data_IF_889845333868
#
_entry.id   IF_889845333868
#
_cell.length_a   1.000
_cell.length_b   1.000
_cell.length_c   1.000
_cell.angle_alpha   90.00
_cell.angle_beta   90.00
_cell.angle_gamma   90.00
#
_symmetry.space_group_name_H-M   'P 1'
#
loop_
_entity.id
_entity.type
_entity.pdbx_description
1 polymer ?
#
# COMPACT_ATOMS: atom_id res chain seq x y z
N UNK A 1 -30.27 22.75 -4.32
CA UNK A 1 -30.68 20.73 -3.94
C UNK A 1 -29.43 19.93 -4.55
N UNK A 2 -28.40 19.96 -4.76
CA UNK A 2 -27.00 19.63 -4.97
C UNK A 2 -26.34 19.69 -3.88
N UNK A 3 -25.96 20.67 -2.94
CA UNK A 3 -25.44 20.61 -1.55
C UNK A 3 -25.69 19.76 -0.16
N UNK A 4 -27.20 19.52 -0.94
CA UNK A 4 -27.58 18.40 0.43
C UNK A 4 -27.24 17.09 0.35
N UNK A 5 -27.10 17.08 -0.75
CA UNK A 5 -26.89 15.57 -1.61
C UNK A 5 -25.09 15.46 -1.00
N UNK A 6 -24.19 16.03 -0.77
CA UNK A 6 -22.74 16.07 -0.82
C UNK A 6 -22.43 16.18 0.64
N UNK A 7 -23.35 16.58 1.19
CA UNK A 7 -23.28 17.06 3.24
C UNK A 7 -23.48 15.16 3.42
N UNK A 8 -24.76 14.51 2.46
CA UNK A 8 -25.18 13.02 2.77
C UNK A 8 -24.17 11.93 2.58
N UNK A 9 -23.57 12.32 1.56
CA UNK A 9 -22.66 11.27 1.01
C UNK A 9 -20.87 11.63 2.08
N UNK A 10 -20.98 13.05 2.58
CA UNK A 10 -20.20 12.67 3.51
C UNK A 10 -20.10 12.02 4.85
N UNK A 11 -21.38 12.54 5.41
CA UNK A 11 -21.88 12.00 6.51
C UNK A 11 -22.10 10.77 6.37
N UNK A 12 -22.29 9.95 5.05
CA UNK A 12 -22.83 8.49 5.16
C UNK A 12 -21.27 7.53 5.54
N UNK A 13 -19.95 8.19 4.51
CA UNK A 13 -18.37 8.08 4.47
C UNK A 13 -18.26 7.71 5.78
N UNK A 14 -18.31 8.46 6.99
CA UNK A 14 -17.58 8.64 7.86
C UNK A 14 -18.86 8.21 8.92
N UNK A 15 -19.94 7.51 8.54
CA UNK A 15 -20.67 6.80 9.39
C UNK A 15 -20.23 5.20 9.33
N UNK A 16 -20.06 5.26 7.54
CA UNK A 16 -19.63 3.60 7.27
C UNK A 16 -18.12 3.00 7.79
N UNK A 17 -17.26 4.24 7.80
CA UNK A 17 -15.77 4.45 8.23
C UNK A 17 -16.04 3.94 9.87
N UNK A 18 -17.17 4.56 10.73
CA UNK A 18 -17.33 4.59 11.99
C UNK A 18 -18.13 3.17 12.25
N UNK A 19 -18.90 3.09 11.52
CA UNK A 19 -19.48 1.78 11.95
C UNK A 19 -18.57 0.33 11.53
N UNK A 20 -17.43 0.78 10.75
CA UNK A 20 -16.24 -0.27 10.49
C UNK A 20 -15.23 -0.26 11.66
N UNK A 21 -15.47 0.74 12.50
CA UNK A 21 -14.25 1.05 13.34
C UNK A 21 -14.68 0.89 14.53
N UNK A 22 -16.50 0.78 15.22
CA UNK A 22 -17.28 0.51 15.96
C UNK A 22 -17.18 -1.26 16.11
N UNK A 23 -17.44 -2.07 15.24
CA UNK A 23 -17.18 -3.15 14.89
C UNK A 23 -16.06 -3.94 15.07
N UNK A 24 -14.99 -3.11 16.15
CA UNK A 24 -14.12 -3.89 16.63
C UNK A 24 -13.41 -4.63 14.92
N UNK A 25 -13.16 -3.97 14.00
CA UNK A 25 -12.38 -4.88 12.82
C UNK A 25 -11.46 -4.01 12.87
N UNK A 26 -10.39 -5.04 13.62
CA UNK A 26 -8.99 -4.24 13.24
C UNK A 26 -8.42 -4.93 11.96
N UNK A 27 -7.22 -4.21 11.21
CA UNK A 27 -6.99 -3.90 9.90
C UNK A 27 -5.33 -4.31 9.81
N UNK A 28 -4.99 -3.91 8.53
CA UNK A 28 -3.77 -4.21 8.30
C UNK A 28 -3.50 -3.90 6.68
N UNK A 29 -2.44 -3.63 6.80
CA UNK A 29 -1.30 -3.54 5.34
C UNK A 29 -1.58 -2.72 3.74
N UNK A 30 -0.57 -2.19 3.81
CA UNK A 30 -0.66 -1.45 2.72
C UNK A 30 1.25 -1.15 2.35
N UNK A 31 1.79 -2.07 1.18
CA UNK A 31 2.30 -1.44 0.15
C UNK A 31 1.53 -2.05 -1.30
N UNK A 32 1.03 -1.67 -1.90
CA UNK A 32 0.44 -1.73 -3.22
C UNK A 32 0.70 -3.04 -3.53
N UNK A 33 0.59 -4.20 -2.91
CA UNK A 33 0.60 -5.78 -3.16
C UNK A 33 0.13 -6.65 -2.81
N UNK A 34 0.39 -7.98 -2.72
CA UNK A 34 -0.56 -8.81 -2.24
C UNK A 34 -1.24 -8.75 -1.14
N UNK A 35 -2.72 -8.98 -0.37
CA UNK A 35 -2.78 -8.37 0.93
C UNK A 35 -1.85 -9.77 2.08
N UNK A 36 -1.48 -8.76 2.75
CA UNK A 36 -0.32 -9.40 3.55
C UNK A 36 -1.30 -9.73 4.34
N UNK A 37 -1.53 -11.08 4.84
CA UNK A 37 -2.31 -11.64 5.73
C UNK A 37 -1.74 -11.93 7.40
N UNK A 38 -2.63 -11.36 8.26
CA UNK A 38 -2.04 -11.51 10.00
C UNK A 38 -0.97 -12.53 10.20
N UNK A 39 -1.12 -14.02 9.61
CA UNK A 39 0.00 -14.93 10.07
C UNK A 39 1.02 -14.48 9.66
N UNK A 40 2.37 -14.66 10.70
CA UNK A 40 3.62 -14.42 10.65
C UNK A 40 4.23 -15.97 9.57
N UNK A 41 5.22 -15.75 8.72
CA UNK A 41 5.43 -17.01 8.19
C UNK A 41 6.09 -18.23 9.05
N UNK A 42 6.38 -19.46 9.26
CA UNK A 42 6.84 -20.34 10.38
C UNK A 42 7.76 -20.06 10.74
N UNK A 43 8.68 -20.35 11.92
CA UNK A 43 9.98 -21.13 12.35
C UNK A 43 10.83 -21.43 11.33
N UNK A 44 11.80 -20.81 11.02
CA UNK A 44 12.56 -21.17 10.28
C UNK A 44 12.02 -20.93 8.58
N UNK A 45 11.00 -20.69 7.80
CA UNK A 45 10.47 -20.46 7.10
C UNK A 45 10.91 -18.88 6.44
N UNK A 46 11.40 -18.96 5.09
CA UNK A 46 11.88 -18.01 4.36
C UNK A 46 11.15 -17.54 3.08
N UNK A 47 10.80 -16.21 2.60
CA UNK A 47 10.23 -15.79 1.67
C UNK A 47 10.51 -14.88 0.76
N UNK A 48 10.65 -14.96 -0.29
CA UNK A 48 11.20 -14.35 -1.61
C UNK A 48 9.55 -13.73 -2.22
N UNK A 49 10.00 -12.37 -2.31
CA UNK A 49 8.95 -12.17 -3.50
C UNK A 49 8.97 -10.77 -4.44
N UNK A 50 8.77 -10.85 -5.45
CA UNK A 50 8.64 -9.67 -6.37
C UNK A 50 7.55 -9.17 -6.59
N UNK A 51 6.81 -8.02 -6.26
CA UNK A 51 5.33 -6.86 -6.19
C UNK A 51 6.21 -6.20 -7.47
N UNK A 52 4.89 -5.48 -8.04
CA UNK A 52 5.17 -4.84 -9.18
C UNK A 52 3.65 -4.08 -8.92
N UNK A 53 3.63 -2.44 -8.88
CA UNK A 53 2.47 -1.64 -8.56
C UNK A 53 2.56 -0.79 -9.98
N UNK A 54 1.56 -0.56 -10.46
CA UNK A 54 1.49 0.36 -11.30
C UNK A 54 -0.21 1.52 -10.91
N UNK A 55 0.53 2.67 -10.50
CA UNK A 55 -0.59 3.74 -10.22
C UNK A 55 -0.79 4.61 -10.91
N UNK A 56 -1.43 5.31 -11.21
CA UNK A 56 -1.83 6.44 -12.22
C UNK A 56 -2.89 7.38 -11.14
N UNK A 57 -2.27 8.60 -11.86
CA UNK A 57 -3.40 9.88 -10.57
C UNK A 57 -3.72 10.74 -11.75
N UNK A 58 -4.78 12.19 -11.07
CA UNK A 58 -5.64 13.24 -11.89
C UNK A 58 -4.11 14.12 -12.58
N UNK A 59 -4.77 14.46 -13.20
CA UNK A 59 -3.92 15.49 -13.93
C UNK A 59 -4.18 16.70 -13.06
N UNK A 60 -3.13 17.50 -12.72
CA UNK A 60 -3.36 19.13 -12.61
C UNK A 60 -2.45 20.02 -13.86
N UNK A 61 -4.11 20.78 -13.86
CA UNK A 61 -4.02 21.72 -14.86
C UNK A 61 -2.58 22.88 -14.16
N UNK A 62 -1.17 23.19 -14.91
CA UNK A 62 -0.17 23.35 -14.64
C UNK A 62 -0.30 24.22 -16.08
N UNK A 63 -0.11 25.78 -15.76
CA UNK A 63 -0.08 26.82 -16.85
C UNK A 63 1.45 27.41 -16.22
N UNK A 64 2.33 27.59 -17.80
CA UNK A 64 3.45 28.16 -17.32
C UNK A 64 4.54 27.24 -17.87
N UNK A 65 4.54 25.58 -17.85
CA UNK A 65 6.07 25.11 -18.31
C UNK A 65 6.54 24.44 -16.73
N UNK A 66 5.91 25.16 -15.88
CA UNK A 66 7.13 24.87 -14.64
C UNK A 66 6.15 23.95 -13.73
N UNK A 67 6.80 22.84 -12.93
CA UNK A 67 6.39 21.27 -12.45
C UNK A 67 6.08 22.21 -10.93
N UNK A 68 4.99 22.13 -10.13
CA UNK A 68 4.53 22.19 -8.75
C UNK A 68 5.61 21.72 -8.01
N UNK A 69 5.92 22.41 -6.65
CA UNK A 69 6.43 21.76 -6.57
C UNK A 69 6.03 20.49 -4.84
N UNK A 70 4.69 20.55 -4.83
CA UNK A 70 3.66 19.14 -4.33
C UNK A 70 3.53 18.57 -5.53
N UNK A 71 3.84 18.66 -6.93
CA UNK A 71 3.47 17.81 -7.92
C UNK A 71 3.44 15.92 -7.41
N UNK A 72 2.58 15.10 -8.14
CA UNK A 72 2.90 13.75 -7.67
C UNK A 72 3.12 13.06 -9.34
N UNK A 73 3.52 12.00 -9.22
CA UNK A 73 3.73 11.62 -10.47
C UNK A 73 2.36 10.87 -11.07
N UNK A 74 1.84 11.34 -12.21
CA UNK A 74 1.16 10.85 -12.73
C UNK A 74 0.52 9.69 -13.68
N UNK A 75 1.51 9.26 -13.47
CA UNK A 75 2.29 7.57 -13.63
C UNK A 75 3.31 7.22 -12.28
N UNK A 76 3.17 6.40 -12.13
CA UNK A 76 4.31 5.51 -11.21
C UNK A 76 4.09 3.92 -11.47
N UNK A 77 5.77 3.74 -11.37
CA UNK A 77 5.66 2.15 -11.19
C UNK A 77 6.36 1.89 -9.72
N UNK A 78 6.15 1.03 -9.25
CA UNK A 78 6.80 0.52 -7.50
C UNK A 78 7.31 -0.88 -8.31
N UNK A 79 8.80 -1.22 -8.43
CA UNK A 79 8.61 -2.62 -8.20
C UNK A 79 9.64 -3.22 -6.95
N UNK A 80 8.85 -3.61 -5.80
CA UNK A 80 9.87 -4.23 -4.89
C UNK A 80 10.12 -5.65 -4.58
N UNK A 81 11.35 -5.79 -3.78
CA UNK A 81 11.89 -6.78 -3.82
C UNK A 81 11.55 -7.15 -2.28
N UNK A 82 10.97 -7.98 -2.01
CA UNK A 82 11.04 -8.87 -0.40
C UNK A 82 12.07 -9.84 -0.29
N UNK A 83 12.73 -9.77 1.12
CA UNK A 83 13.14 -10.70 1.76
C UNK A 83 12.43 -11.13 3.40
N UNK A 84 11.57 -11.84 3.29
CA UNK A 84 10.80 -12.40 4.85
C UNK A 84 11.44 -13.49 5.48
N UNK A 85 12.21 -13.47 6.67
CA UNK A 85 12.04 -14.59 7.76
C UNK A 85 11.52 -14.41 8.94
N UNK A 86 10.72 -15.70 8.95
CA UNK A 86 10.32 -16.26 10.01
C UNK A 86 11.62 -16.84 10.99
N UNK A 87 11.65 -15.68 12.08
CA UNK A 87 12.28 -16.38 13.26
C UNK A 87 12.03 -17.06 14.27
N UNK A 88 11.06 -16.25 14.37
CA UNK A 88 10.16 -17.12 15.71
C UNK A 88 8.77 -17.23 15.18
N UNK A 89 7.87 -18.42 15.92
CA UNK A 89 6.08 -19.04 15.60
C UNK A 89 5.16 -17.56 15.54
N UNK A 90 5.59 -16.64 16.41
CA UNK A 90 4.97 -15.27 16.40
C UNK A 90 5.53 -14.02 15.37
N UNK A 91 6.82 -14.29 15.21
CA UNK A 91 7.51 -12.64 14.32
C UNK A 91 7.85 -13.39 13.06
N UNK A 92 8.06 -12.08 12.39
CA UNK A 92 8.58 -12.33 11.52
C UNK A 92 9.76 -11.10 11.12
N UNK A 93 10.72 -11.18 10.31
CA UNK A 93 11.92 -9.93 9.80
C UNK A 93 11.63 -9.84 8.20
N UNK A 94 11.23 -8.05 7.41
CA UNK A 94 10.79 -8.55 6.43
C UNK A 94 12.19 -6.99 5.87
N UNK A 95 12.75 -7.10 4.83
CA UNK A 95 13.29 -6.39 4.20
C UNK A 95 12.83 -6.03 2.93
N UNK A 96 12.35 -4.52 2.65
CA UNK A 96 12.71 -4.38 1.39
C UNK A 96 13.03 -3.47 0.43
N UNK A 97 13.09 -3.64 -1.01
CA UNK A 97 14.22 -2.87 -1.92
C UNK A 97 13.36 -2.92 -2.45
N UNK A 98 12.85 -1.31 -2.96
CA UNK A 98 11.81 -0.82 -3.81
C UNK A 98 13.05 -0.37 -5.43
N UNK A 99 12.35 -0.74 -6.29
CA UNK A 99 12.59 0.19 -7.81
C UNK A 99 11.68 1.09 -8.11
N UNK A 100 11.58 2.19 -8.67
CA UNK A 100 10.77 3.58 -8.46
C UNK A 100 10.99 4.25 -9.89
N UNK A 101 10.29 4.18 -10.39
CA UNK A 101 9.80 4.67 -12.04
C UNK A 101 8.60 5.71 -11.84
N UNK A 102 8.90 7.25 -11.93
CA UNK A 102 8.03 8.25 -11.65
C UNK A 102 7.68 8.88 -12.77
N UNK A 103 7.04 9.23 -13.54
CA UNK A 103 6.90 10.35 -14.89
C UNK A 103 5.78 11.17 -14.29
N UNK A 104 5.91 12.59 -14.07
CA UNK A 104 5.18 13.47 -14.41
C UNK A 104 4.87 14.14 -15.93
N UNK A 105 3.71 13.96 -16.31
CA UNK A 105 2.91 14.93 -16.99
C UNK A 105 2.15 15.42 -17.38
N UNK A 106 2.20 17.28 -17.43
CA UNK A 106 1.29 18.18 -17.83
C UNK A 106 0.67 17.85 -19.26
N UNK A 107 -0.49 18.58 -19.22
CA UNK A 107 -1.48 18.79 -20.50
C UNK A 107 -0.70 19.56 -21.61
N UNK A 108 -0.29 19.13 -22.98
CA UNK A 108 0.97 19.71 -24.01
C UNK A 108 2.36 19.56 -23.63
N UNK A 109 2.71 18.84 -22.47
CA UNK A 109 4.17 19.01 -22.40
C UNK A 109 4.85 17.20 -22.38
N UNK A 110 5.65 17.54 -22.86
CA UNK A 110 6.58 15.93 -22.52
C UNK A 110 6.52 15.50 -20.92
N UNK A 111 6.73 14.28 -20.80
CA UNK A 111 6.32 13.68 -19.42
C UNK A 111 7.75 13.65 -18.97
N UNK A 112 8.16 14.16 -17.79
CA UNK A 112 9.56 14.22 -17.04
C UNK A 112 9.24 13.05 -15.90
N UNK A 113 10.39 12.63 -15.69
CA UNK A 113 10.73 11.34 -14.17
C UNK A 113 12.01 11.11 -14.67
N UNK A 114 11.74 9.73 -14.03
CA UNK A 114 12.89 8.60 -13.95
C UNK A 114 12.73 7.62 -13.26
N UNK A 115 13.91 6.78 -12.89
CA UNK A 115 13.56 5.51 -12.48
C UNK A 115 15.32 5.48 -11.40
N UNK A 116 14.87 4.75 -10.38
CA UNK A 116 16.05 4.61 -9.37
C UNK A 116 15.75 3.64 -8.33
N UNK A 117 16.51 3.58 -7.26
CA UNK A 117 16.19 2.66 -6.56
C UNK A 117 15.68 3.82 -5.08
N UNK A 118 14.63 3.39 -4.98
CA UNK A 118 13.63 4.09 -3.49
C UNK A 118 14.43 3.72 -2.45
N UNK A 119 13.39 4.35 -1.27
CA UNK A 119 13.90 4.04 0.20
C UNK A 119 14.03 2.60 0.96
N UNK A 120 14.46 2.24 0.77
CA UNK A 120 14.68 0.92 1.61
C UNK A 120 14.05 0.78 3.04
N UNK A 121 13.32 -0.50 3.18
CA UNK A 121 12.66 -0.56 4.33
C UNK A 121 12.80 -1.75 5.17
N UNK A 122 12.52 -1.73 6.61
CA UNK A 122 13.09 -3.13 7.45
C UNK A 122 11.84 -3.12 8.48
N UNK A 123 11.08 -4.22 8.19
CA UNK A 123 10.05 -4.60 9.18
C UNK A 123 9.71 -5.36 10.19
N UNK A 124 9.77 -5.28 11.44
CA UNK A 124 9.57 -6.59 12.69
C UNK A 124 7.63 -6.50 12.07
N UNK A 125 7.36 -7.96 12.03
CA UNK A 125 6.06 -8.32 12.35
C UNK A 125 5.66 -8.91 13.73
N UNK A 126 5.31 -8.56 14.65
CA UNK A 126 4.39 -9.64 15.97
C UNK A 126 2.92 -9.91 15.59
N UNK A 127 2.73 -11.56 15.85
CA UNK A 127 1.30 -11.56 16.01
C UNK A 127 1.11 -11.80 17.41
N UNK A 128 0.28 -10.76 17.76
CA UNK A 128 0.25 -10.77 19.52
C UNK A 128 -1.62 -11.98 19.55
N UNK A 129 -1.94 -11.73 18.77
CA UNK A 129 -3.03 -12.41 18.72
C UNK A 129 -4.16 -13.91 17.55
N UNK A 130 -4.14 -15.22 18.00
CA UNK A 130 -4.61 -16.35 17.52
C UNK A 130 -5.43 -17.05 17.85
N UNK A 131 -6.83 -17.21 17.47
CA UNK A 131 -7.98 -18.01 18.26
C UNK A 131 -8.17 -19.27 16.91
N UNK A 132 -8.07 -20.35 17.04
CA UNK A 132 -8.56 -21.11 16.41
C UNK A 132 -9.51 -21.69 17.17
N UNK A 133 -10.80 -21.75 15.99
CA UNK A 133 -12.10 -22.63 16.32
C UNK A 133 -12.20 -23.52 14.87
N UNK A 134 -13.30 -24.41 15.34
CA UNK A 134 -13.73 -25.44 14.83
C UNK A 134 -14.40 -24.50 13.22
N UNK A 135 -14.69 -23.27 13.47
CA UNK A 135 -15.51 -22.37 12.36
C UNK A 135 -14.53 -21.97 11.23
N UNK A 136 -13.23 -21.33 12.27
CA UNK A 136 -12.36 -20.83 11.68
C UNK A 136 -11.28 -20.63 12.21
N UNK A 137 -10.12 -19.31 11.98
CA UNK A 137 -8.78 -18.81 12.53
C UNK A 137 -9.15 -17.52 12.57
N UNK A 138 -8.98 -16.61 13.35
CA UNK A 138 -8.67 -15.35 13.74
C UNK A 138 -7.85 -15.03 14.09
N UNK A 139 -6.45 -14.15 13.57
CA UNK A 139 -5.80 -13.70 13.58
C UNK A 139 -5.21 -12.09 13.76
N UNK A 140 -4.26 -11.48 14.42
CA UNK A 140 -4.31 -9.76 14.73
C UNK A 140 -2.74 -10.13 14.74
N UNK A 141 -2.03 -9.45 13.74
CA UNK A 141 -0.50 -8.48 14.38
C UNK A 141 -0.39 -7.06 14.13
N UNK A 142 0.96 -6.45 14.25
CA UNK A 142 1.18 -5.15 14.39
C UNK A 142 2.54 -5.64 13.06
N UNK A 143 3.05 -4.60 12.71
CA UNK A 143 4.13 -4.31 11.71
C UNK A 143 4.98 -3.03 12.07
N UNK A 144 6.00 -2.66 12.05
CA UNK A 144 6.46 -1.99 12.52
C UNK A 144 8.25 -1.73 12.04
N UNK A 145 8.61 -0.70 11.78
CA UNK A 145 9.62 -0.47 11.04
C UNK A 145 10.65 0.84 10.38
N UNK A 146 11.52 1.02 10.24
CA UNK A 146 12.03 2.25 9.67
C UNK A 146 12.02 2.37 8.20
N UNK A 147 11.74 3.18 7.36
CA UNK A 147 12.02 3.46 5.63
C UNK A 147 13.32 4.39 5.89
N UNK A 148 14.49 3.91 5.37
CA UNK A 148 15.65 4.66 5.61
C UNK A 148 16.02 5.70 4.20
N UNK A 149 16.61 6.17 4.21
CA UNK A 149 16.99 6.96 2.94
C UNK A 149 17.67 6.63 1.73
N UNK A 150 17.59 5.38 1.78
CA UNK A 150 18.78 4.98 0.30
C UNK A 150 18.66 5.56 -1.43
N UNK A 151 17.30 5.65 -1.15
CA UNK A 151 16.92 6.30 -2.57
C UNK A 151 17.22 7.11 -3.17
N UNK A 152 17.29 7.15 -4.66
CA UNK A 152 18.06 8.76 -5.61
C UNK A 152 16.80 9.93 -5.18
N UNK A 153 17.61 10.72 -4.97
CA UNK A 153 17.05 11.94 -4.56
C UNK A 153 18.03 13.68 -5.25
N UNK A 154 18.32 12.89 -6.68
CA UNK A 154 19.00 13.78 -7.39
C UNK A 154 18.91 13.72 -9.55
N UNK A 155 17.25 13.06 -9.51
CA UNK A 155 16.97 12.97 -10.63
C UNK A 155 16.80 14.65 -11.09
N UNK A 156 17.07 14.72 -12.50
CA UNK A 156 16.36 15.79 -13.43
C UNK A 156 15.74 15.83 -14.52
N UNK A 157 15.05 16.80 -14.58
CA UNK A 157 14.79 16.62 -15.99
C UNK A 157 15.73 16.94 -17.06
N UNK A 158 15.12 17.15 -18.45
CA UNK A 158 15.81 16.96 -19.61
C UNK A 158 17.03 18.16 -19.59
N UNK A 159 16.27 19.43 -18.77
CA UNK A 159 17.60 20.46 -19.15
C UNK A 159 18.23 20.50 -18.19
N UNK A 160 18.17 19.40 -16.97
CA UNK A 160 19.70 19.15 -16.02
C UNK A 160 19.03 19.74 -14.72
N UNK A 161 17.06 20.34 -14.39
CA UNK A 161 17.17 21.19 -13.58
C UNK A 161 16.17 19.85 -12.51
N UNK A 162 16.82 19.98 -11.17
CA UNK A 162 16.45 18.90 -10.04
C UNK A 162 15.06 18.80 -10.02
N UNK A 163 14.16 17.33 -10.43
CA UNK A 163 13.02 17.44 -9.83
C UNK A 163 12.59 17.66 -8.46
N UNK A 164 11.39 18.29 -8.49
CA UNK A 164 10.86 18.07 -7.09
C UNK A 164 10.89 16.59 -6.42
N UNK A 165 10.65 17.06 -5.08
CA UNK A 165 11.23 15.90 -4.01
C UNK A 165 10.18 14.61 -4.22
N UNK A 166 8.77 14.93 -4.36
CA UNK A 166 7.90 13.95 -4.54
C UNK A 166 7.50 13.30 -5.98
N UNK A 167 8.75 13.45 -7.22
CA UNK A 167 9.14 12.92 -8.24
C UNK A 167 10.46 12.19 -8.19
N UNK A 168 11.17 12.40 -7.12
CA UNK A 168 12.15 11.79 -6.62
C UNK A 168 11.68 10.09 -6.91
N UNK A 169 12.83 9.05 -6.82
CA UNK A 169 12.50 7.66 -6.26
C UNK A 169 12.85 7.22 -5.20
N UNK A 170 14.09 8.71 -4.15
CA UNK A 170 13.86 8.33 -2.85
C UNK A 170 13.88 9.87 -2.40
N UNK A 171 13.11 9.76 -0.68
CA UNK A 171 12.53 10.77 -0.21
C UNK A 171 13.72 11.59 0.30
N UNK A 172 14.83 11.34 0.74
CA UNK A 172 16.00 11.14 1.74
C UNK A 172 15.72 11.65 2.90
N UNK A 173 14.40 11.16 3.60
CA UNK A 173 13.66 11.13 4.94
C UNK A 173 13.94 9.89 5.56
N UNK A 174 14.33 9.60 6.95
CA UNK A 174 13.59 9.01 7.58
C UNK A 174 12.21 8.42 8.11
N UNK A 175 11.69 7.46 7.63
CA UNK A 175 10.36 7.51 7.53
C UNK A 175 9.91 6.58 8.80
N UNK A 176 8.94 6.63 9.82
CA UNK A 176 8.11 5.26 10.37
C UNK A 176 7.14 4.65 9.82
N UNK A 177 7.15 3.32 9.37
CA UNK A 177 6.11 2.75 9.16
C UNK A 177 5.39 1.76 9.89
N UNK A 178 4.26 1.74 10.69
CA UNK A 178 3.79 1.24 11.69
C UNK A 178 2.28 0.60 10.73
N UNK A 179 2.82 -0.61 10.65
CA UNK A 179 1.16 -1.54 10.99
C UNK A 179 -0.20 -2.10 11.38
N UNK A 180 -1.33 -2.47 11.58
CA UNK A 180 -1.83 -3.44 12.35
C UNK A 180 -2.38 -4.57 11.15
N UNK A 181 -2.97 -5.57 11.48
CA UNK A 181 -3.31 -6.79 10.76
C UNK A 181 -4.34 -7.79 11.33
N UNK A 182 -5.23 -8.14 10.51
CA UNK A 182 -6.18 -8.96 10.99
C UNK A 182 -6.39 -9.69 9.91
N UNK A 183 -7.30 -11.08 9.81
CA UNK A 183 -7.34 -12.03 9.36
C UNK A 183 -8.78 -13.00 9.72
N UNK A 184 -9.32 -13.21 9.57
CA UNK A 184 -10.49 -14.12 9.57
C UNK A 184 -10.94 -15.38 8.43
N UNK A 185 -10.44 -16.40 9.15
CA UNK A 185 -10.65 -17.33 8.56
C UNK A 185 -12.17 -18.18 8.36
N UNK A 186 -13.49 -18.32 7.73
CA UNK A 186 -14.28 -19.36 8.46
C UNK A 186 -15.36 -18.24 8.15
N UNK A 187 -15.64 -16.91 7.71
CA UNK A 187 -16.36 -15.62 8.11
C UNK A 187 -18.19 -16.57 7.74
N UNK A 188 -19.08 -15.96 8.87
CA UNK A 188 -20.54 -16.56 8.64
C UNK A 188 -20.52 -18.14 8.53
N UNK A 189 -19.21 -18.79 9.47
CA UNK A 189 -19.23 -20.70 9.39
C UNK A 189 -19.14 -20.79 7.65
N UNK A 190 -18.88 -20.20 7.16
CA UNK A 190 -18.19 -20.62 5.50
C UNK A 190 -17.22 -20.57 5.00
N UNK A 191 -16.38 -21.85 5.66
CA UNK A 191 -14.63 -22.44 5.36
C UNK A 191 -14.25 -21.33 4.46
N UNK A 192 -14.94 -21.51 3.36
CA UNK A 192 -14.06 -20.76 1.94
C UNK A 192 -13.93 -19.17 2.14
N UNK A 193 -14.55 -18.57 3.01
CA UNK A 193 -14.30 -16.79 2.73
C UNK A 193 -13.37 -16.62 3.98
N UNK A 194 -12.90 -15.81 3.21
CA UNK A 194 -11.64 -14.70 4.46
C UNK A 194 -12.04 -13.81 4.21
N UNK A 195 -11.64 -12.86 5.45
CA UNK A 195 -11.62 -11.60 5.63
C UNK A 195 -10.73 -11.44 5.90
N UNK A 196 -9.56 -9.85 5.22
CA UNK A 196 -8.22 -9.56 5.68
C UNK A 196 -8.68 -8.37 5.51
N UNK A 197 -8.23 -7.37 6.88
CA UNK A 197 -7.87 -6.35 6.78
C UNK A 197 -6.61 -5.81 7.07
N UNK A 198 -6.14 -4.09 6.41
CA UNK A 198 -4.96 -3.35 6.30
C UNK A 198 -5.10 -2.50 6.96
N UNK A 199 -4.47 -2.28 8.13
CA UNK A 199 -4.19 -0.36 8.10
C UNK A 199 -2.87 -0.24 8.66
N UNK A 200 -2.59 0.79 7.74
CA UNK A 200 -1.10 1.42 8.02
C UNK A 200 -0.63 2.97 7.87
N UNK A 201 0.29 3.51 8.51
CA UNK A 201 0.37 4.55 8.78
C UNK A 201 1.95 4.37 8.29
N UNK A 202 2.57 5.92 7.20
CA UNK A 202 3.80 6.20 6.77
C UNK A 202 3.85 7.58 7.48
N UNK A 203 4.65 7.63 8.72
CA UNK A 203 4.91 8.64 8.80
C UNK A 203 5.97 9.53 8.72
N UNK A 204 5.80 10.55 7.90
CA UNK A 204 7.10 10.80 7.43
C UNK A 204 8.15 11.97 8.49
N UNK A 205 8.85 11.82 8.01
CA UNK A 205 10.29 13.55 8.45
C UNK A 205 10.41 14.30 6.94
N UNK A 206 11.14 15.66 7.69
CA UNK A 206 11.60 16.12 6.56
C UNK A 206 12.85 15.25 5.75
N UNK A 207 12.81 15.26 4.40
CA UNK A 207 14.01 14.84 3.56
C UNK A 207 14.51 15.84 2.52
N UNK A 208 14.84 15.71 1.14
CA UNK A 208 15.34 16.12 0.33
C UNK A 208 14.76 17.66 0.33
N UNK A 209 15.19 18.46 -0.69
CA UNK A 209 14.77 19.86 -0.83
C UNK A 209 14.15 20.91 0.01
N UNK A 210 14.22 20.23 1.75
CA UNK A 210 13.61 20.96 2.72
C UNK A 210 11.97 20.40 2.69
N UNK A 211 11.92 19.55 2.25
CA UNK A 211 10.87 18.96 2.07
C UNK A 211 9.94 17.77 2.90
N UNK A 212 9.05 18.07 3.62
CA UNK A 212 8.49 16.88 4.15
C UNK A 212 7.01 16.52 3.09
N UNK A 213 6.93 15.65 2.52
CA UNK A 213 6.08 14.93 2.03
C UNK A 213 4.65 14.70 3.12
N UNK A 214 3.39 14.80 2.91
CA UNK A 214 2.59 14.06 3.88
C UNK A 214 2.41 12.85 4.44
N UNK A 215 2.05 12.57 5.73
CA UNK A 215 1.89 11.38 6.24
C UNK A 215 0.96 10.36 5.96
N UNK A 216 1.01 9.18 5.70
CA UNK A 216 0.19 8.72 4.67
C UNK A 216 -0.87 7.60 5.67
N UNK A 217 -1.61 7.43 5.52
CA UNK A 217 -2.65 6.54 6.20
C UNK A 217 -3.68 5.53 5.11
N UNK A 218 -3.52 4.40 5.53
CA UNK A 218 -4.45 3.36 4.30
C UNK A 218 -4.92 2.52 5.07
N UNK A 219 -6.05 2.84 4.38
CA UNK A 219 -7.12 0.86 5.11
C UNK A 219 -7.67 0.10 3.82
N UNK A 220 -7.09 -0.81 3.82
CA UNK A 220 -7.55 -1.78 3.17
C UNK A 220 -8.00 -3.31 3.71
N UNK A 221 -9.32 -3.18 2.81
CA UNK A 221 -10.23 -4.24 3.26
C UNK A 221 -10.29 -5.47 2.02
N UNK A 222 -10.16 -6.61 2.05
CA UNK A 222 -10.24 -7.30 1.12
C UNK A 222 -11.25 -8.72 1.84
N UNK A 223 -12.43 -9.31 0.81
CA UNK A 223 -12.75 -10.28 1.44
C UNK A 223 -12.77 -11.25 -0.08
N UNK A 224 -12.10 -12.09 0.18
CA UNK A 224 -12.04 -13.22 -0.63
C UNK A 224 -12.72 -14.28 -0.60
N UNK A 225 -12.72 -15.46 -1.97
CA UNK A 225 -13.74 -16.84 -1.92
C UNK A 225 -12.66 -17.56 -2.29
N UNK A 226 -12.82 -18.77 -1.69
CA UNK A 226 -11.87 -19.37 -2.01
C UNK A 226 -12.78 -20.83 -2.57
N UNK A 227 -12.83 -20.77 -4.04
CA UNK A 227 -13.71 -21.38 -5.38
C UNK A 227 -13.98 -23.05 -4.83
N UNK A 228 -12.61 -23.76 -4.35
CA UNK A 228 -12.72 -24.92 -4.15
C UNK A 228 -11.09 -25.47 -3.14
N UNK A 229 -11.85 -26.50 -2.08
CA UNK A 229 -10.45 -26.99 -1.68
C UNK A 229 -9.94 -27.94 -1.38
N UNK A 230 -8.43 -27.54 -1.85
CA UNK A 230 -7.67 -28.47 -2.56
C UNK A 230 -7.00 -28.83 -1.33
N UNK A 231 -6.71 -30.37 -1.38
CA UNK A 231 -5.96 -30.85 -0.11
C UNK A 231 -4.49 -30.55 -0.25
N UNK A 232 -3.79 -30.14 -1.51
CA UNK A 232 -2.76 -29.48 -1.01
C UNK A 232 -3.05 -28.05 -1.36
N UNK A 233 -2.04 -27.92 -0.24
CA UNK A 233 -1.79 -26.17 -0.24
C UNK A 233 -1.35 -25.21 -1.54
N UNK A 234 -0.60 -25.84 -2.07
CA UNK A 234 0.45 -25.85 -3.33
C UNK A 234 -0.88 -24.89 -4.25
N UNK A 235 -1.97 -25.69 -4.39
CA UNK A 235 -2.76 -24.93 -5.19
C UNK A 235 -4.21 -24.46 -5.32
N UNK A 236 -3.93 -23.64 -3.93
CA UNK A 236 -4.82 -22.91 -3.55
C UNK A 236 -5.17 -21.70 -4.33
N UNK A 237 -6.69 -21.08 -4.45
CA UNK A 237 -7.19 -19.94 -5.06
C UNK A 237 -8.16 -19.18 -4.31
N UNK A 238 -7.66 -17.71 -4.64
CA UNK A 238 -8.18 -16.62 -3.51
C UNK A 238 -9.10 -16.05 -4.43
N UNK A 239 -10.12 -15.27 -4.28
CA UNK A 239 -10.58 -14.21 -5.08
C UNK A 239 -11.62 -13.56 -4.79
N UNK A 240 -11.85 -12.05 -4.93
CA UNK A 240 -12.77 -11.55 -4.12
C UNK A 240 -11.98 -10.25 -4.26
N UNK A 241 -13.81 -9.36 -3.82
CA UNK A 241 -13.57 -7.62 -4.03
C UNK A 241 -12.19 -6.95 -3.00
N UNK A 242 -11.57 -5.95 -3.41
CA UNK A 242 -11.27 -5.19 -2.41
C UNK A 242 -11.70 -3.94 -2.28
N UNK A 243 -11.25 -3.21 -1.05
CA UNK A 243 -12.21 -1.60 -0.88
C UNK A 243 -10.43 -0.90 -0.09
N UNK A 244 -9.79 0.04 -1.03
CA UNK A 244 -8.68 0.63 -0.02
C UNK A 244 -9.25 1.83 0.13
N UNK A 245 -8.98 2.66 1.22
CA UNK A 245 -9.07 4.27 2.05
C UNK A 245 -7.74 4.24 1.83
N UNK A 246 -7.37 5.58 1.14
CA UNK A 246 -6.10 6.55 1.28
C UNK A 246 -6.65 7.95 2.02
N UNK A 247 -5.68 8.21 3.01
CA UNK A 247 -5.55 9.76 3.12
C UNK A 247 -4.04 10.33 3.33
N UNK A 248 -3.91 11.10 2.99
CA UNK A 248 -2.42 11.79 2.64
C UNK A 248 -2.76 13.34 3.17
N UNK A 249 -1.65 13.73 4.35
CA UNK A 249 -1.68 14.88 5.19
C UNK A 249 -0.81 15.70 3.49
N UNK A 250 -1.34 17.47 4.21
CA UNK A 250 -0.75 18.33 3.23
C UNK A 250 0.60 18.28 3.53
N UNK A 251 1.65 18.58 2.54
CA UNK A 251 3.12 18.34 2.17
C UNK A 251 3.29 19.69 2.99
N UNK A 252 4.93 19.80 3.26
CA UNK A 252 5.50 21.24 3.86
C UNK A 252 6.83 21.36 2.76
N UNK A 253 6.99 22.20 2.66
CA UNK A 253 7.92 22.93 1.94
C UNK A 253 8.71 23.95 2.78
N UNK A 254 9.89 23.73 3.24
CA UNK A 254 10.62 24.94 3.85
C UNK A 254 9.82 25.46 5.40
N UNK A 255 9.20 24.56 5.74
CA UNK A 255 8.45 24.84 6.94
C UNK A 255 6.80 25.27 6.80
N UNK A 256 7.15 25.54 5.64
CA UNK A 256 5.32 26.18 5.40
C UNK A 256 4.00 24.81 4.90
N UNK A 257 2.97 24.65 5.22
CA UNK A 257 2.13 23.24 4.78
C UNK A 257 1.56 23.74 3.18
N UNK A 258 1.57 23.17 2.44
CA UNK A 258 1.17 23.11 1.11
C UNK A 258 -0.44 22.90 1.31
N UNK A 259 -1.32 23.94 1.32
CA UNK A 259 -2.83 23.47 1.68
C UNK A 259 -3.11 22.95 0.67
N UNK A 260 -4.08 21.56 0.75
CA UNK A 260 -4.93 21.40 -0.66
C UNK A 260 -3.77 20.31 -1.23
N UNK A 261 -2.98 20.01 -0.58
CA UNK A 261 -1.87 18.61 -1.21
C UNK A 261 -2.06 18.01 -0.94
N UNK A 262 -2.66 17.39 -0.42
CA UNK A 262 -3.13 16.01 0.77
C UNK A 262 -4.80 15.90 0.11
N UNK A 263 -5.35 14.40 1.02
CA UNK A 263 -6.32 14.40 0.77
C UNK A 263 -6.86 13.07 0.73
N UNK A 264 -8.46 12.20 0.15
CA UNK A 264 -8.63 11.46 0.54
C UNK A 264 -8.99 10.65 -0.94
N UNK A 265 -8.85 9.30 -1.25
CA UNK A 265 -9.33 8.80 -2.19
C UNK A 265 -9.85 7.47 -1.97
N UNK A 266 -11.00 7.06 -2.34
CA UNK A 266 -11.63 5.54 -2.10
C UNK A 266 -11.45 4.94 -3.34
N UNK A 267 -10.74 3.18 -3.31
CA UNK A 267 -10.81 3.05 -3.93
C UNK A 267 -11.67 1.18 -3.71
N UNK A 268 -12.03 1.00 -4.99
CA UNK A 268 -13.06 -0.19 -4.89
C UNK A 268 -11.89 -1.07 -6.19
N UNK A 269 -12.11 -1.92 -6.07
CA UNK A 269 -11.60 -3.64 -7.47
C UNK A 269 -11.85 -4.66 -6.38
N UNK A 270 -10.42 -5.56 -7.39
CA UNK A 270 -10.19 -7.02 -7.27
C UNK A 270 -9.40 -7.80 -7.18
N UNK A 271 -8.65 -8.59 -6.43
CA UNK A 271 -7.68 -9.22 -6.02
C UNK A 271 -7.81 -10.61 -6.26
N UNK A 272 -7.17 -11.14 -7.05
CA UNK A 272 -6.89 -12.67 -7.11
C UNK A 272 -5.40 -13.32 -6.71
N UNK A 273 -5.52 -14.96 -6.21
CA UNK A 273 -4.36 -14.99 -5.78
C UNK A 273 -4.35 -16.71 -5.81
N UNK A 274 -3.66 -16.98 -6.36
CA UNK A 274 -3.37 -18.04 -6.70
C UNK A 274 -1.98 -18.97 -6.80
N UNK A 275 -2.00 -20.38 -5.80
CA UNK A 275 -1.11 -21.35 -5.40
C UNK A 275 -0.65 -22.03 -6.78
N UNK A 276 0.55 -21.98 -7.22
CA UNK A 276 0.80 -22.74 -8.64
C UNK A 276 1.50 -24.05 -8.03
N UNK A 277 2.48 -24.03 -7.37
CA UNK A 277 3.56 -25.41 -6.38
C UNK A 277 3.69 -25.01 -5.01
N UNK A 278 4.24 -26.21 -4.56
CA UNK A 278 4.55 -26.00 -3.01
C UNK A 278 5.54 -24.49 -2.71
N UNK A 279 5.22 -23.69 -2.10
CA UNK A 279 5.20 -22.41 -1.78
C UNK A 279 5.48 -21.33 -2.76
N UNK A 280 5.42 -21.62 -3.86
CA UNK A 280 4.65 -20.72 -5.00
C UNK A 280 3.66 -20.37 -5.48
N UNK A 281 3.45 -19.01 -5.39
CA UNK A 281 2.43 -17.82 -5.33
C UNK A 281 2.16 -16.98 -6.49
N UNK A 282 1.21 -16.54 -7.38
CA UNK A 282 0.78 -15.63 -8.11
C UNK A 282 -0.09 -14.62 -7.75
N UNK A 283 -0.09 -13.73 -7.78
CA UNK A 283 -1.36 -12.52 -7.40
C UNK A 283 -1.20 -11.72 -8.19
N UNK A 284 -2.81 -11.03 -8.46
CA UNK A 284 -3.40 -9.65 -9.30
C UNK A 284 -4.57 -9.07 -8.68
N UNK A 285 -3.99 -7.98 -8.91
CA UNK A 285 -5.27 -6.65 -8.39
C UNK A 285 -5.30 -5.85 -8.92
N UNK A 286 -6.70 -5.00 -9.23
CA UNK A 286 -6.95 -3.79 -9.80
C UNK A 286 -7.97 -3.10 -9.00
N UNK A 287 -7.41 -2.24 -8.70
CA UNK A 287 -8.20 -0.85 -8.55
C UNK A 287 -8.75 0.39 -8.77
N UNK A 288 -10.13 0.79 -8.72
CA UNK A 288 -10.26 2.04 -9.41
C UNK A 288 -11.05 3.18 -8.21
N UNK A 289 -10.48 4.45 -8.58
CA UNK A 289 -10.95 5.29 -7.72
C UNK A 289 -12.57 5.93 -7.86
N UNK A 290 -13.44 5.49 -6.91
CA UNK A 290 -15.07 5.07 -6.92
C UNK A 290 -15.10 6.75 -5.90
N UNK A 291 -14.28 7.70 -5.05
CA UNK A 291 -14.36 8.29 -4.28
C UNK A 291 -13.38 9.31 -4.38
N UNK A 292 -13.40 10.41 -4.15
CA UNK A 292 -12.14 11.47 -3.95
C UNK A 292 -12.39 12.83 -3.26
N UNK A 293 -11.57 13.62 -2.21
CA UNK A 293 -11.63 14.49 -2.04
C UNK A 293 -11.04 15.34 -2.98
N UNK A 294 -11.57 16.62 -3.11
CA UNK A 294 -11.53 17.74 -4.36
C UNK A 294 -10.69 18.95 -3.78
N UNK A 295 -9.04 19.31 -3.65
CA UNK A 295 -8.27 19.82 -3.54
C UNK A 295 -7.14 20.80 -4.53
N UNK A 296 -6.58 21.81 -4.41
CA UNK A 296 -6.83 22.38 -5.49
C UNK A 296 -5.18 21.99 -6.41
N UNK A 297 -4.54 21.34 -5.38
CA UNK A 297 -2.78 20.49 -5.51
C UNK A 297 -2.99 19.07 -5.51
N UNK A 298 -4.89 18.46 -5.28
CA UNK A 298 -4.62 16.92 -4.67
C UNK A 298 -5.14 16.23 -6.25
N UNK A 299 -3.87 15.27 -6.43
CA UNK A 299 -3.89 14.62 -7.15
C UNK A 299 -4.03 13.03 -6.85
N UNK A 300 -5.56 12.53 -6.90
CA UNK A 300 -5.89 11.58 -6.63
C UNK A 300 -5.58 10.63 -7.36
N UNK A 301 -4.93 9.50 -6.41
CA UNK A 301 -4.87 7.68 -7.26
C UNK A 301 -6.17 7.46 -7.86
N UNK A 302 -5.83 7.47 -9.30
CA UNK A 302 -7.07 7.11 -10.35
C UNK A 302 -7.92 5.87 -10.78
N UNK A 303 -6.35 4.54 -10.42
CA UNK A 303 -6.11 3.42 -10.83
C UNK A 303 -4.86 3.27 -9.66
N UNK A 304 -5.21 1.54 -9.42
CA UNK A 304 -3.61 0.86 -8.93
C UNK A 304 -3.69 -0.48 -10.19
N UNK A 305 -2.96 -0.80 -10.29
CA UNK A 305 -2.70 -2.48 -11.11
C UNK A 305 -1.76 -3.08 -10.49
N UNK A 306 -1.62 -3.84 -9.89
CA UNK A 306 -0.48 -4.65 -9.19
C UNK A 306 -0.55 -6.26 -9.37
N UNK A 307 0.55 -6.77 -9.80
CA UNK A 307 0.71 -8.68 -9.60
C UNK A 307 2.28 -8.54 -8.54
N UNK A 308 2.14 -9.48 -8.02
CA UNK A 308 3.59 -10.44 -7.47
C UNK A 308 3.70 -11.84 -7.76
N UNK A 309 4.65 -11.90 -7.27
CA UNK A 309 5.27 -13.64 -7.17
C UNK A 309 6.04 -13.46 -5.64
N UNK A 310 5.39 -14.98 -5.41
CA UNK A 310 6.17 -15.15 -4.06
C UNK A 310 6.52 -16.55 -4.26
N UNK A 311 7.80 -16.61 -3.52
CA UNK A 311 8.54 -18.00 -3.08
C UNK A 311 8.61 -18.36 -1.71
N UNK A 312 8.17 -19.52 -1.14
CA UNK A 312 8.08 -19.81 0.28
C UNK A 312 9.28 -21.20 0.15
N UNK A 313 10.34 -20.56 1.34
CA UNK A 313 11.22 -21.90 1.44
C UNK A 313 11.36 -22.45 2.88
N UNK A 314 12.17 -23.04 3.14
CA UNK A 314 12.42 -23.46 4.49
C UNK A 314 13.82 -23.27 4.65
N UNK A 315 14.63 -22.59 5.53
CA UNK A 315 16.38 -22.38 5.62
C UNK A 315 16.44 -23.07 7.15
N UNK A 316 17.35 -24.08 6.87
CA UNK A 316 18.15 -24.65 7.70
C UNK A 316 18.95 -23.83 8.33
N UNK A 317 18.47 -23.51 9.28
CA UNK A 317 19.29 -22.91 10.30
C UNK A 317 20.02 -23.61 11.10
N UNK A 318 21.06 -23.81 11.19
CA UNK A 318 22.27 -24.53 11.87
C UNK A 318 21.89 -24.95 13.61
#
# INVERSE_FOLDING_TARGET
MRLRLLICVEQRIYVLTLLLAVLGVPTARGQGSAPETAPPLFPGGGLISYNSIFTTRGLIPVSGGSIPPTARPTFSHEGDFNFTWGFHRNFDLTILVPIVTNHFQSKNEPAVGGTGLGDEMVFVKYRFYRRDSQRGTTQASVTLGPKIPTGRTDLTDGNGTLLPASLQSGSGSTDFFIAANWTYTGLFNLKRLVADEDFHALLRTEGTQATRLGDELESRFWLSYRPYESKNVAREWFIGPVLTWLHSQDDRIAGATQSGSGGDVLLAGVTTYVGLRAGMHVWLGMDWDVAHSTGAMFMPVRRHISFGITQQFRMHLW
#
